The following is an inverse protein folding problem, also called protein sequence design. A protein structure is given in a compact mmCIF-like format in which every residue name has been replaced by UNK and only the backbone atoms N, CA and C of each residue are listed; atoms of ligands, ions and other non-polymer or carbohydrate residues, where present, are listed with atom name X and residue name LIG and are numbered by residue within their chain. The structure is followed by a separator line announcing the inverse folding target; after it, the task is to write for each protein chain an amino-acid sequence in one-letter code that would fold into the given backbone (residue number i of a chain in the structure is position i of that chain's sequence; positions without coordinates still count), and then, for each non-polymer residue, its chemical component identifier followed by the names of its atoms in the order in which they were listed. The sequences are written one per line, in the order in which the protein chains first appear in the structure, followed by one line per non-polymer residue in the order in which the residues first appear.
data_IF_579727999188
#
_entry.id   IF_579727999188
#
_cell.length_a   1.000
_cell.length_b   1.000
_cell.length_c   1.000
_cell.angle_alpha   90.00
_cell.angle_beta   90.00
_cell.angle_gamma   90.00
#
_symmetry.space_group_name_H-M   'P 1'
#
loop_
_entity.id
_entity.type
_entity.pdbx_description
1 polymer ?
#
# COMPACT_ATOMS: atom_id res chain seq x y z
N UNK A 1 27.28 -2.76 1.24
CA UNK A 1 27.04 -3.04 2.01
C UNK A 1 26.42 -3.48 2.15
N UNK A 2 25.91 -3.74 2.64
CA UNK A 2 25.84 -4.14 3.51
C UNK A 2 24.45 -4.24 3.43
N UNK A 3 24.08 -5.18 4.48
CA UNK A 3 22.76 -5.94 4.20
C UNK A 3 22.25 -4.89 5.34
N UNK A 4 22.79 -4.29 6.23
CA UNK A 4 22.16 -4.03 7.21
C UNK A 4 20.72 -2.74 6.39
N UNK A 5 21.49 -2.50 5.26
CA UNK A 5 20.52 -1.28 5.16
C UNK A 5 19.61 -1.73 4.51
N UNK A 6 19.71 -3.13 4.13
CA UNK A 6 18.84 -3.55 3.40
C UNK A 6 17.61 -3.69 4.14
N UNK A 7 17.51 -3.66 6.04
CA UNK A 7 16.15 -3.77 6.99
C UNK A 7 15.18 -2.27 6.51
N UNK A 8 16.31 -1.44 6.85
CA UNK A 8 15.62 -0.12 7.24
C UNK A 8 14.94 0.65 5.94
N UNK A 9 15.51 0.41 4.47
CA UNK A 9 14.79 0.98 3.71
C UNK A 9 14.31 0.03 2.64
N UNK A 10 13.87 -1.69 2.90
CA UNK A 10 13.81 -2.38 2.68
C UNK A 10 12.03 -2.61 1.79
N UNK A 11 11.21 -2.14 2.72
CA UNK A 11 9.83 -1.74 2.28
C UNK A 11 9.71 -0.78 1.07
N UNK A 12 10.41 0.72 1.31
CA UNK A 12 10.33 1.51 -0.06
C UNK A 12 11.09 0.80 -0.94
N UNK A 13 11.71 0.03 -0.57
CA UNK A 13 12.58 -0.30 -1.93
C UNK A 13 11.43 -1.53 -2.89
N UNK A 14 11.10 -2.08 -1.71
CA UNK A 14 10.25 -2.71 -2.87
C UNK A 14 8.75 -2.20 -3.89
N UNK A 15 8.39 -0.95 -3.13
CA UNK A 15 7.45 -0.32 -4.11
C UNK A 15 8.62 0.26 -5.19
N UNK A 16 9.50 1.41 -4.66
CA UNK A 16 10.75 1.65 -5.89
C UNK A 16 10.95 0.28 -6.79
N UNK A 17 10.81 -0.53 -6.73
CA UNK A 17 11.40 -1.91 -7.95
C UNK A 17 9.96 -2.48 -8.44
N UNK A 18 8.82 -2.07 -8.20
CA UNK A 18 7.17 -3.04 -8.84
C UNK A 18 6.98 -1.39 -8.96
N UNK A 19 6.88 -0.27 -9.27
CA UNK A 19 6.05 0.46 -9.32
C UNK A 19 6.95 1.16 -10.14
N UNK A 20 6.10 1.81 -11.42
CA UNK A 20 6.15 2.64 -12.16
C UNK A 20 6.76 4.28 -11.53
N UNK A 21 7.59 4.80 -12.01
CA UNK A 21 8.26 6.00 -11.21
C UNK A 21 7.26 7.33 -11.10
N UNK A 22 6.39 7.39 -12.15
CA UNK A 22 4.80 8.48 -12.01
C UNK A 22 4.38 7.82 -10.94
N UNK A 23 3.85 7.07 -10.91
CA UNK A 23 2.86 6.41 -9.61
C UNK A 23 3.93 6.43 -8.22
N UNK A 24 4.84 6.53 -7.96
CA UNK A 24 5.76 6.88 -7.41
C UNK A 24 5.83 8.06 -7.10
N UNK A 25 5.86 8.83 -7.83
CA UNK A 25 5.64 10.32 -7.38
C UNK A 25 4.25 11.06 -7.20
N UNK A 26 3.65 10.37 -7.45
CA UNK A 26 2.00 10.82 -6.79
C UNK A 26 1.60 10.13 -5.42
N UNK A 27 2.66 9.40 -5.17
CA UNK A 27 2.05 8.65 -3.43
C UNK A 27 2.78 9.88 -2.38
N UNK A 28 1.83 9.22 -0.93
CA UNK A 28 2.17 10.10 0.24
C UNK A 28 3.07 9.23 0.90
N UNK A 29 4.61 9.24 0.91
CA UNK A 29 5.30 9.16 1.56
C UNK A 29 5.09 9.39 3.57
N UNK A 30 4.30 7.94 3.70
CA UNK A 30 4.12 8.02 4.98
C UNK A 30 5.18 8.48 6.53
N UNK A 31 6.33 7.90 5.69
CA UNK A 31 7.35 7.70 7.11
C UNK A 31 7.99 8.93 7.09
N UNK A 32 7.62 10.35 6.60
CA UNK A 32 8.17 11.82 6.86
C UNK A 32 7.28 12.18 8.10
N UNK A 33 6.07 11.48 8.17
CA UNK A 33 5.08 12.11 9.02
C UNK A 33 4.85 10.99 10.32
N UNK A 34 5.50 9.48 10.19
CA UNK A 34 4.97 8.83 10.98
C UNK A 34 6.58 7.56 11.51
N UNK A 35 7.17 8.10 10.80
CA UNK A 35 8.34 7.66 10.63
C UNK A 35 8.92 6.15 10.16
N UNK A 36 7.56 5.76 9.35
CA UNK A 36 7.69 4.81 8.32
C UNK A 36 8.39 4.64 7.27
N UNK A 37 8.37 3.66 5.85
CA UNK A 37 9.07 3.60 4.97
C UNK A 37 8.08 3.23 3.61
N UNK A 38 6.46 3.49 4.20
CA UNK A 38 5.20 3.43 2.93
C UNK A 38 4.94 4.49 2.29
N UNK A 39 4.18 4.05 1.41
CA UNK A 39 3.54 5.03 0.29
C UNK A 39 2.30 4.34 0.62
N UNK A 40 1.46 5.55 0.25
CA UNK A 40 -0.18 5.26 0.09
C UNK A 40 -0.50 6.26 -0.99
N UNK A 41 -1.46 5.76 -1.69
CA UNK A 41 -2.11 6.53 -2.68
C UNK A 41 -3.42 6.54 -2.51
N UNK A 42 -3.86 7.46 -3.59
CA UNK A 42 -5.14 8.19 -3.80
C UNK A 42 -5.69 6.75 -4.42
N UNK A 43 -7.37 6.59 -4.40
CA UNK A 43 -8.44 5.82 -4.79
C UNK A 43 -7.81 5.14 -6.60
N UNK A 44 -8.10 6.19 -7.24
CA UNK A 44 -7.79 5.54 -8.66
C UNK A 44 -6.19 5.08 -8.58
N UNK A 45 -4.98 5.79 -7.87
CA UNK A 45 -3.59 5.30 -8.31
C UNK A 45 -3.53 4.17 -7.36
N UNK A 46 -3.88 3.88 -6.31
CA UNK A 46 -3.87 2.27 -5.68
C UNK A 46 -4.52 1.58 -6.59
N UNK A 47 -5.68 1.51 -6.98
CA UNK A 47 -6.13 0.63 -7.91
C UNK A 47 -4.89 -0.03 -8.67
N UNK A 48 -4.20 0.85 -9.53
CA UNK A 48 -3.51 0.83 -10.45
C UNK A 48 -1.89 -0.17 -9.60
N UNK A 49 -2.04 0.54 -8.59
CA UNK A 49 -0.42 0.03 -7.90
C UNK A 49 -1.10 -1.36 -7.31
N UNK A 50 -2.47 -2.01 -6.92
CA UNK A 50 -2.56 -3.59 -6.45
C UNK A 50 -2.55 -4.13 -8.40
N UNK A 51 -3.04 -3.94 -9.53
CA UNK A 51 -3.02 -4.28 -10.50
C UNK A 51 -1.21 -5.13 -10.81
N UNK A 52 -0.73 -3.56 -10.56
CA UNK A 52 0.82 -3.62 -10.85
C UNK A 52 1.70 -4.95 -9.99
N UNK A 53 1.09 -4.67 -8.53
CA UNK A 53 1.95 -5.57 -7.90
C UNK A 53 1.19 -7.33 -7.83
N UNK A 54 -0.19 -7.53 -8.11
CA UNK A 54 -0.32 -8.73 -8.30
C UNK A 54 0.30 -9.33 -9.19
N UNK A 55 0.36 -8.34 -10.59
CA UNK A 55 1.41 -8.93 -11.82
C UNK A 55 2.42 -9.05 -11.67
N UNK A 56 3.34 -8.72 -10.89
CA UNK A 56 4.67 -9.45 -10.58
C UNK A 56 4.96 -10.19 -9.72
N UNK A 57 3.89 -11.16 -8.40
CA UNK A 57 3.66 -12.34 -7.89
C UNK A 57 3.82 -11.38 -6.54
N UNK A 58 4.02 -10.53 -6.13
CA UNK A 58 3.87 -9.86 -4.65
C UNK A 58 2.05 -10.94 -4.32
N UNK A 59 2.41 -9.98 -2.85
CA UNK A 59 0.98 -10.45 -2.00
C UNK A 59 0.80 -9.10 -1.37
N UNK A 60 -0.36 -9.37 -1.08
CA UNK A 60 -1.19 -8.13 0.13
C UNK A 60 -1.06 -8.84 1.29
N UNK A 61 -0.86 -7.70 2.36
CA UNK A 61 -0.78 -8.60 3.80
C UNK A 61 -1.91 -7.62 4.66
N UNK A 62 -2.05 -6.81 3.98
CA UNK A 62 -3.42 -5.88 4.27
C UNK A 62 -3.39 -4.18 4.18
N UNK A 63 -3.92 -3.71 5.04
CA UNK A 63 -3.46 -2.07 4.63
C UNK A 63 -4.33 -1.05 5.79
N UNK A 64 -3.68 0.26 5.42
CA UNK A 64 -4.35 0.94 6.36
C UNK A 64 -4.45 2.46 5.90
N UNK A 65 -6.07 3.03 6.17
CA UNK A 65 -6.38 4.66 5.54
C UNK A 65 -6.02 5.29 6.05
N UNK A 66 -5.25 6.48 5.29
CA UNK A 66 -5.08 8.27 5.72
C UNK A 66 -5.68 9.31 5.49
N UNK A 67 -6.69 9.62 6.01
CA UNK A 67 -7.41 10.74 5.50
C UNK A 67 -6.17 12.15 5.34
N UNK A 68 -5.96 13.00 4.21
CA UNK A 68 -5.31 13.65 3.54
C UNK A 68 -5.94 14.90 3.68
N UNK A 69 -4.89 16.11 4.73
CA UNK A 69 -5.21 17.33 5.03
C UNK A 69 -4.33 18.40 4.65
N UNK A 70 -5.00 18.55 3.13
CA UNK A 70 -3.80 19.17 1.66
C UNK A 70 -2.92 18.22 1.95
N UNK A 71 -1.52 18.09 1.82
CA UNK A 71 -1.01 16.77 1.51
C UNK A 71 -0.16 16.05 2.38
N UNK A 72 -0.64 16.10 3.76
CA UNK A 72 -0.30 15.85 5.10
C UNK A 72 -1.43 14.47 5.53
N UNK A 73 -0.88 13.22 5.40
CA UNK A 73 -1.51 11.87 6.19
C UNK A 73 -1.87 11.85 7.57
N UNK A 74 -3.20 12.18 7.67
CA UNK A 74 -3.74 11.54 8.89
C UNK A 74 -4.38 10.78 9.14
N UNK A 75 -3.48 9.83 10.10
CA UNK A 75 -3.94 8.26 10.94
C UNK A 75 -5.79 8.60 10.73
N UNK A 76 -6.20 7.29 10.49
CA UNK A 76 -7.53 7.02 10.79
C UNK A 76 -7.73 6.15 11.60
N UNK A 77 -7.13 5.63 11.77
CA UNK A 77 -6.91 3.76 12.82
C UNK A 77 -8.01 2.68 11.96
N UNK A 78 -8.36 3.13 10.70
CA UNK A 78 -9.00 2.41 10.02
C UNK A 78 -7.87 1.02 9.29
N UNK A 79 -8.54 0.07 9.03
CA UNK A 79 -7.28 -1.09 8.46
C UNK A 79 -7.73 -2.26 7.86
N UNK A 80 -7.35 -2.68 7.07
CA UNK A 80 -7.99 -4.09 6.64
C UNK A 80 -6.75 -5.03 6.79
N UNK A 81 -7.41 -6.30 7.15
CA UNK A 81 -6.14 -7.53 7.24
C UNK A 81 -6.63 -8.89 5.96
N UNK A 82 -5.79 -9.75 5.57
CA UNK A 82 -6.35 -10.87 5.05
C UNK A 82 -6.27 -11.80 6.40
N UNK A 83 -7.32 -12.30 6.38
CA UNK A 83 -8.11 -13.21 6.89
C UNK A 83 -7.27 -14.97 7.29
N UNK A 84 -7.25 -15.25 5.53
CA UNK A 84 -6.93 -16.41 5.00
C UNK A 84 -6.07 -16.74 4.14
N UNK A 85 -5.37 -17.43 3.86
CA UNK A 85 -4.52 -17.86 2.88
C UNK A 85 -5.33 -18.06 1.29
N UNK A 86 -6.83 -18.66 1.84
CA UNK A 86 -7.83 -18.94 0.85
C UNK A 86 -8.33 -17.57 0.41
N UNK A 87 -8.61 -16.65 1.26
CA UNK A 87 -8.53 -15.08 0.78
C UNK A 87 -7.69 -14.33 -0.41
N UNK A 88 -8.66 -14.29 -1.27
CA UNK A 88 -8.06 -13.15 -3.13
C UNK A 88 -7.72 -11.70 -2.09
N UNK A 89 -6.70 -11.72 -1.69
CA UNK A 89 -5.83 -10.75 -0.98
C UNK A 89 -6.17 -9.32 -1.76
N UNK A 90 -5.93 -9.64 -3.02
CA UNK A 90 -6.17 -8.80 -4.10
C UNK A 90 -7.40 -7.88 -3.93
N UNK A 91 -8.62 -9.23 -3.94
CA UNK A 91 -9.87 -8.63 -4.28
C UNK A 91 -10.51 -7.84 -2.72
N UNK A 92 -10.02 -8.68 -1.69
CA UNK A 92 -9.92 -7.77 -0.30
C UNK A 92 -10.21 -6.33 -0.06
N UNK A 93 -8.32 -6.57 -0.94
CA UNK A 93 -8.09 -5.11 -0.69
C UNK A 93 -9.34 -4.01 -1.43
N UNK A 94 -9.48 -4.76 -3.06
CA UNK A 94 -10.01 -3.52 -3.64
C UNK A 94 -11.69 -3.69 -3.13
N UNK A 95 -12.27 -4.71 -2.44
CA UNK A 95 -13.55 -4.36 -1.99
C UNK A 95 -13.40 -3.23 -0.52
N UNK A 96 -12.80 -3.54 -0.16
CA UNK A 96 -12.08 -2.52 0.99
C UNK A 96 -12.50 -1.19 1.05
N UNK A 97 -11.16 -0.98 -0.10
CA UNK A 97 -10.92 0.45 -0.61
C UNK A 97 -12.28 1.05 -1.02
N UNK A 98 -12.32 0.31 -2.22
CA UNK A 98 -14.02 0.84 -3.01
C UNK A 98 -15.05 1.28 -1.68
N UNK A 99 -15.30 0.42 -0.73
CA UNK A 99 -16.61 0.51 -0.04
C UNK A 99 -16.26 1.81 0.68
N UNK A 100 -14.68 1.85 1.45
CA UNK A 100 -14.23 3.21 1.98
C UNK A 100 -14.64 4.14 1.63
N UNK A 101 -14.48 4.68 0.21
CA UNK A 101 -14.33 5.53 -0.81
C UNK A 101 -15.94 5.74 -0.82
N UNK A 102 -16.85 5.21 -1.04
CA UNK A 102 -18.07 5.25 -0.96
C UNK A 102 -18.38 5.95 0.06
N UNK A 103 -18.48 5.32 1.22
CA UNK A 103 -18.67 5.70 2.25
C UNK A 103 -18.13 6.59 3.08
N UNK A 104 -16.71 6.93 2.51
CA UNK A 104 -15.94 8.36 3.54
C UNK A 104 -16.00 9.08 2.11
N UNK A 105 -15.97 9.37 0.94
CA UNK A 105 -15.46 10.25 -0.01
C UNK A 105 -13.73 10.55 -0.58
N UNK A 106 -13.62 11.03 -0.93
CA UNK A 106 -12.21 11.29 -2.18
C UNK A 106 -11.02 11.63 -1.37
N UNK A 107 -11.50 11.97 0.02
CA UNK A 107 -9.98 12.59 0.90
C UNK A 107 -9.18 11.73 1.55
N UNK A 108 -8.87 10.79 0.79
CA UNK A 108 -8.51 9.67 1.83
C UNK A 108 -7.34 9.01 0.77
N UNK A 109 -5.89 8.27 1.71
CA UNK A 109 -5.19 7.73 0.91
C UNK A 109 -4.80 6.53 1.55
N UNK A 110 -4.33 5.43 0.48
CA UNK A 110 -4.51 3.93 1.28
C UNK A 110 -3.30 3.67 1.09
N UNK A 111 -2.72 2.81 2.17
CA UNK A 111 -1.33 2.24 1.98
C UNK A 111 -1.54 0.42 1.64
N UNK A 112 -1.22 0.05 1.05
CA UNK A 112 -1.40 -1.56 0.79
C UNK A 112 0.03 -1.88 1.13
N UNK A 113 0.00 -3.07 2.53
CA UNK A 113 0.82 -3.84 2.89
C UNK A 113 1.52 -5.06 2.47
N UNK A 114 2.63 -4.69 1.10
CA UNK A 114 2.96 -5.71 0.46
C UNK A 114 3.93 -6.84 0.90
N UNK A 115 4.39 -7.74 0.30
CA UNK A 115 5.34 -8.72 0.84
C UNK A 115 5.75 -9.71 -0.35
N UNK A 116 6.32 -10.18 -0.12
CA UNK A 116 6.93 -11.72 -1.51
C UNK A 116 6.59 -11.87 -1.71
N UNK A 117 5.75 -12.42 -2.37
CA UNK A 117 5.16 -13.63 -3.13
C UNK A 117 5.53 -14.84 -2.35
N UNK A 118 4.76 -15.88 -2.64
CA UNK A 118 4.79 -17.13 -2.13
C UNK A 118 5.68 -17.61 -2.98
N UNK A 119 6.81 -18.35 -2.77
CA UNK A 119 7.41 -18.93 -3.73
C UNK A 119 7.06 -20.29 -3.74
N UNK A 120 6.82 -20.92 -3.69
CA UNK A 120 6.68 -22.30 -3.66
C UNK A 120 6.69 -23.06 -3.35
N UNK A 121 6.87 -22.98 -3.52
CA UNK A 121 6.78 -23.42 -3.20
C UNK A 121 7.05 -24.26 -3.62
#
# INVERSE_FOLDING_TARGET
MSVEEDGAAFIDEDYVNIVPQDLLERGIRLREEYGIYDIAWRFDDVMDVLKITRGKGMIILGGEVYRLSGNKPIITYDCWSIESEDDDAFEVATQYITNYRARNGDDFVYYPAIGPGRVSK
#
